data_IF_980146328704
#
_entry.id   IF_980146328704
#
_cell.length_a   1.000
_cell.length_b   1.000
_cell.length_c   1.000
_cell.angle_alpha   90.00
_cell.angle_beta   90.00
_cell.angle_gamma   90.00
#
_symmetry.space_group_name_H-M   'P 1'
#
loop_
_entity.id
_entity.type
_entity.pdbx_description
1 polymer ?
#
# COMPACT_ATOMS: atom_id res chain seq x y z
N UNK A 1 -10.63 20.35 8.05
CA UNK A 1 -10.88 19.10 7.89
C UNK A 1 -10.19 18.75 9.10
N UNK A 2 -11.25 17.33 9.02
CA UNK A 2 -10.03 16.47 10.30
C UNK A 2 -8.67 15.56 9.64
N UNK A 3 -7.55 16.13 10.24
CA UNK A 3 -6.08 15.61 10.37
C UNK A 3 -6.08 14.34 10.59
N UNK A 4 -5.94 13.39 9.66
CA UNK A 4 -5.42 12.21 9.34
C UNK A 4 -4.00 10.91 9.08
N UNK A 5 -4.30 10.56 8.89
CA UNK A 5 -2.82 9.43 9.56
C UNK A 5 -1.68 10.02 9.72
N UNK A 6 -1.96 10.62 11.46
CA UNK A 6 -1.00 10.98 12.11
C UNK A 6 0.38 11.04 11.68
N UNK A 7 0.20 9.43 12.07
CA UNK A 7 1.58 8.37 12.42
C UNK A 7 2.42 8.36 10.91
N UNK A 8 1.81 8.91 9.56
CA UNK A 8 2.66 8.75 8.49
C UNK A 8 4.10 9.07 8.30
N UNK A 9 4.27 10.13 9.21
CA UNK A 9 5.67 11.07 9.14
C UNK A 9 5.05 11.92 7.82
N UNK A 10 4.20 12.46 7.14
CA UNK A 10 4.24 13.40 6.55
C UNK A 10 4.36 14.68 6.92
N UNK A 11 4.09 15.44 8.09
CA UNK A 11 4.19 16.25 8.70
C UNK A 11 5.98 17.05 8.97
N UNK A 12 6.58 15.55 8.41
CA UNK A 12 7.91 15.89 8.76
C UNK A 12 8.42 16.60 7.48
N UNK A 13 7.61 16.19 6.10
CA UNK A 13 8.10 16.13 4.81
C UNK A 13 7.23 17.45 4.59
N UNK A 14 8.68 18.34 3.45
CA UNK A 14 8.02 19.43 2.57
C UNK A 14 7.27 19.34 1.17
N UNK A 15 6.65 20.31 0.74
CA UNK A 15 6.32 20.02 -1.07
C UNK A 15 7.12 20.95 -1.65
N UNK A 16 7.79 20.28 -2.38
CA UNK A 16 8.25 21.23 -3.96
C UNK A 16 7.26 22.09 -4.85
N UNK A 17 8.02 22.57 -6.05
CA UNK A 17 7.06 23.74 -6.52
C UNK A 17 6.45 22.19 -7.54
N UNK A 18 5.94 21.35 -7.30
CA UNK A 18 6.15 19.79 -8.23
C UNK A 18 4.53 19.79 -7.52
N UNK A 19 4.52 20.15 -6.30
CA UNK A 19 3.95 19.07 -4.97
C UNK A 19 4.51 17.99 -4.44
N UNK A 20 5.62 17.76 -4.93
CA UNK A 20 5.96 16.43 -5.03
C UNK A 20 7.06 16.15 -2.80
N UNK A 21 7.05 15.37 -2.40
CA UNK A 21 7.62 15.31 -0.97
C UNK A 21 8.94 14.97 -1.14
N UNK A 22 9.62 16.56 -1.01
CA UNK A 22 10.84 16.75 -0.79
C UNK A 22 11.53 15.62 1.28
N UNK A 23 12.32 15.57 0.72
CA UNK A 23 13.23 14.79 2.34
C UNK A 23 13.26 15.34 2.45
N UNK A 24 13.52 15.22 3.78
CA UNK A 24 13.86 16.43 4.95
C UNK A 24 14.85 16.11 6.23
N UNK A 25 15.60 16.38 7.32
CA UNK A 25 16.44 15.82 8.00
C UNK A 25 15.48 15.27 8.84
N UNK A 26 14.46 16.31 9.01
CA UNK A 26 13.43 15.38 10.41
C UNK A 26 12.72 14.13 9.97
N UNK A 27 12.24 13.97 8.50
CA UNK A 27 11.99 12.76 7.80
C UNK A 27 13.07 11.81 7.83
N UNK A 28 14.38 12.07 7.81
CA UNK A 28 15.41 10.69 8.12
C UNK A 28 15.35 10.43 9.51
N UNK A 29 15.36 11.27 10.35
CA UNK A 29 15.68 11.64 11.94
C UNK A 29 14.48 10.29 12.31
N UNK A 30 12.87 10.54 12.06
CA UNK A 30 11.89 9.17 12.23
C UNK A 30 12.27 7.91 12.06
N UNK A 31 13.30 7.60 11.04
CA UNK A 31 14.18 6.41 10.68
C UNK A 31 14.83 5.93 11.89
N UNK A 32 15.83 7.06 12.14
CA UNK A 32 16.66 6.49 13.81
C UNK A 32 16.46 6.32 14.90
N UNK A 33 14.52 7.13 14.98
CA UNK A 33 14.08 6.71 16.11
C UNK A 33 13.22 5.52 16.26
N UNK A 34 13.25 4.24 15.09
CA UNK A 34 12.69 3.39 15.18
C UNK A 34 13.51 2.53 16.15
N UNK A 35 12.78 1.32 16.80
CA UNK A 35 13.56 0.45 17.46
C UNK A 35 14.40 -0.47 16.97
N UNK A 36 14.23 -0.66 15.94
CA UNK A 36 15.06 -1.13 15.58
C UNK A 36 16.31 -0.82 15.30
N UNK A 37 16.64 0.89 15.44
CA UNK A 37 18.08 1.50 15.29
C UNK A 37 18.21 2.24 16.25
N UNK A 38 17.57 2.42 17.16
CA UNK A 38 17.73 3.25 18.60
C UNK A 38 18.07 2.50 19.69
N UNK A 39 19.55 2.64 20.18
CA UNK A 39 20.53 2.30 20.99
C UNK A 39 19.44 2.11 21.86
N UNK A 40 19.93 0.68 22.34
CA UNK A 40 19.27 0.28 23.65
C UNK A 40 20.33 0.67 25.20
N UNK A 41 20.04 0.12 26.49
CA UNK A 41 21.23 0.05 27.32
C UNK A 41 22.05 -0.09 27.29
N UNK A 42 22.27 -1.56 26.86
CA UNK A 42 23.37 -2.83 26.21
C UNK A 42 24.34 -2.16 25.06
N UNK A 43 23.45 -1.37 24.12
CA UNK A 43 24.29 -0.60 23.18
C UNK A 43 25.61 -0.92 23.29
N UNK A 44 26.52 -0.61 22.88
CA UNK A 44 28.21 -0.24 22.49
C UNK A 44 28.58 0.95 22.33
N UNK A 45 29.38 1.41 23.12
CA UNK A 45 30.26 3.12 22.60
C UNK A 45 30.02 3.35 21.47
N UNK A 46 30.35 2.44 20.30
CA UNK A 46 30.33 2.86 18.97
C UNK A 46 29.19 2.95 18.46
N UNK A 47 27.81 2.03 18.69
CA UNK A 47 26.79 2.11 18.24
C UNK A 47 26.39 3.61 18.35
N UNK A 48 26.44 3.73 20.01
CA UNK A 48 25.74 5.13 20.47
C UNK A 48 26.64 6.01 19.97
N UNK A 49 27.46 6.11 19.59
CA UNK A 49 28.47 7.33 19.06
C UNK A 49 27.64 7.75 17.85
N UNK A 50 27.35 6.67 16.99
CA UNK A 50 27.11 6.36 15.27
C UNK A 50 25.96 7.16 15.29
N UNK A 51 24.61 6.80 16.19
CA UNK A 51 23.69 7.04 16.39
C UNK A 51 23.53 8.52 16.37
N UNK A 52 24.02 9.35 17.59
CA UNK A 52 24.15 10.82 18.04
C UNK A 52 24.79 11.12 17.13
N UNK A 53 25.98 11.14 15.93
CA UNK A 53 26.21 11.63 15.38
C UNK A 53 24.93 11.58 13.87
N UNK A 54 24.53 10.63 13.71
CA UNK A 54 23.11 10.48 12.57
C UNK A 54 22.11 11.57 13.22
N UNK A 55 21.98 11.36 14.05
CA UNK A 55 20.77 12.30 14.98
C UNK A 55 20.98 13.79 14.74
N UNK A 56 22.44 14.13 14.62
CA UNK A 56 22.85 15.25 14.47
C UNK A 56 22.99 15.76 13.33
N UNK A 57 23.79 15.39 12.36
CA UNK A 57 23.55 15.20 11.07
C UNK A 57 22.77 14.12 10.36
N UNK A 58 21.98 13.66 9.69
CA UNK A 58 21.28 12.81 9.21
C UNK A 58 21.08 12.20 7.78
N UNK A 59 22.00 13.20 7.00
CA UNK A 59 22.22 12.85 5.68
C UNK A 59 24.39 12.59 5.77
N UNK A 60 24.70 12.91 6.63
CA UNK A 60 25.74 12.43 6.95
C UNK A 60 26.40 10.76 6.31
N UNK A 61 27.85 11.01 5.60
CA UNK A 61 28.40 9.36 4.96
C UNK A 61 28.51 8.44 6.18
N UNK A 62 28.50 7.40 5.91
CA UNK A 62 29.16 6.56 7.37
C UNK A 62 29.82 5.78 6.77
N UNK A 63 31.16 5.84 7.63
CA UNK A 63 31.97 4.80 6.35
C UNK A 63 32.22 3.77 7.13
N UNK A 64 32.25 2.15 5.93
CA UNK A 64 31.97 0.92 6.58
C UNK A 64 32.99 1.07 8.10
N UNK A 65 34.05 0.84 8.16
CA UNK A 65 35.09 1.04 9.46
C UNK A 65 33.95 1.56 10.86
N UNK A 66 33.11 2.47 10.95
CA UNK A 66 32.39 3.18 11.60
C UNK A 66 31.21 1.98 12.06
N UNK A 67 30.45 1.26 10.75
CA UNK A 67 29.81 0.08 10.91
C UNK A 67 30.47 -1.03 11.46
N UNK A 68 31.34 -1.74 11.14
CA UNK A 68 32.06 -2.72 11.53
C UNK A 68 32.77 -2.54 13.25
N UNK A 69 32.90 -1.44 13.80
CA UNK A 69 32.89 -0.89 15.28
C UNK A 69 32.12 -0.70 16.20
N UNK A 70 31.15 -1.32 15.62
CA UNK A 70 29.43 -1.82 16.42
C UNK A 70 29.90 -3.42 16.70
N UNK A 71 29.59 -3.69 17.74
CA UNK A 71 30.04 -5.30 18.54
C UNK A 71 29.16 -6.33 17.71
N UNK A 72 27.57 -5.80 18.28
CA UNK A 72 26.42 -6.27 17.53
C UNK A 72 26.05 -6.41 16.04
N UNK A 73 26.12 -8.00 15.24
CA UNK A 73 26.15 -8.12 14.04
C UNK A 73 24.87 -7.84 13.74
N UNK A 74 23.37 -8.13 14.47
CA UNK A 74 22.52 -7.52 13.92
C UNK A 74 22.09 -5.99 14.28
N UNK A 75 22.84 -4.83 15.00
CA UNK A 75 22.49 -3.54 15.12
C UNK A 75 23.37 -3.45 13.69
N UNK A 76 24.33 -3.71 13.11
CA UNK A 76 25.16 -3.77 12.09
C UNK A 76 24.71 -3.84 10.43
N UNK A 77 23.50 -5.08 10.60
CA UNK A 77 22.99 -5.04 9.84
C UNK A 77 21.45 -4.10 9.50
N UNK A 78 20.83 -3.78 10.52
CA UNK A 78 19.95 -2.68 10.79
C UNK A 78 20.15 -1.26 10.10
N UNK A 79 22.00 -0.72 10.69
CA UNK A 79 22.32 0.04 10.25
C UNK A 79 22.67 0.18 8.91
N UNK A 80 23.10 -1.01 7.99
CA UNK A 80 22.72 -1.12 6.67
C UNK A 80 21.35 -0.83 5.88
N UNK A 81 21.00 -1.61 6.33
CA UNK A 81 19.31 -1.70 5.79
C UNK A 81 18.96 0.18 5.89
N UNK A 82 18.77 0.64 7.00
CA UNK A 82 18.51 1.72 6.99
C UNK A 82 19.57 3.08 5.93
N UNK A 83 20.81 2.71 6.59
CA UNK A 83 21.42 3.69 5.82
C UNK A 83 21.71 3.72 4.09
N UNK A 84 21.52 2.10 3.31
CA UNK A 84 21.15 1.83 2.23
C UNK A 84 19.35 2.63 1.48
N UNK A 85 18.93 2.81 2.73
CA UNK A 85 17.88 3.20 1.78
C UNK A 85 17.24 4.94 2.34
N UNK A 86 17.87 5.37 2.96
CA UNK A 86 18.28 6.88 2.99
C UNK A 86 19.22 7.78 1.90
N UNK A 87 20.51 6.13 1.69
CA UNK A 87 21.02 7.24 0.49
C UNK A 87 20.33 6.93 -0.61
N UNK A 88 19.44 5.65 -1.29
CA UNK A 88 18.01 6.46 -2.18
C UNK A 88 17.24 7.29 -2.17
N UNK A 89 17.01 7.48 -0.73
CA UNK A 89 15.73 8.85 -0.57
C UNK A 89 16.52 10.23 -0.74
N UNK A 90 17.99 10.47 -0.43
CA UNK A 90 19.00 11.25 -0.88
C UNK A 90 19.22 11.78 -2.08
N UNK A 91 19.33 10.41 -2.81
CA UNK A 91 19.51 10.50 -4.45
C UNK A 91 18.39 11.25 -5.48
N UNK A 92 17.54 10.45 -4.71
CA UNK A 92 15.65 10.67 -5.29
C UNK A 92 15.64 12.24 -5.46
N UNK A 93 15.44 12.75 -4.04
CA UNK A 93 15.37 14.14 -3.39
C UNK A 93 13.98 14.08 -3.12
N UNK A 94 13.18 12.80 -3.88
CA UNK A 94 12.00 13.06 -3.43
C UNK A 94 11.09 11.60 -3.12
N UNK A 95 9.79 11.43 -1.93
CA UNK A 95 10.15 10.08 -1.87
C UNK A 95 9.06 9.43 -2.89
N UNK A 96 8.36 10.48 -3.85
CA UNK A 96 7.58 10.18 -4.96
C UNK A 96 8.95 9.59 -5.94
N UNK A 97 9.67 9.99 -6.27
CA UNK A 97 11.02 9.88 -7.46
C UNK A 97 11.55 8.37 -7.01
N UNK A 98 11.89 8.06 -5.64
CA UNK A 98 12.59 6.95 -4.61
C UNK A 98 11.47 6.17 -4.67
N UNK A 99 10.67 6.21 -4.68
CA UNK A 99 9.17 5.05 -4.97
C UNK A 99 9.64 4.81 -6.67
N UNK A 100 8.71 5.69 -7.37
CA UNK A 100 9.07 5.51 -8.30
C UNK A 100 10.55 4.10 -8.92
N UNK A 101 11.47 4.86 -8.34
CA UNK A 101 12.76 4.65 -9.12
C UNK A 101 12.98 2.50 -8.42
N UNK A 102 12.83 2.14 -7.35
CA UNK A 102 12.51 1.72 -7.02
C UNK A 102 12.42 0.34 -7.38
N UNK A 103 11.24 0.40 -8.52
CA UNK A 103 10.61 -0.45 -8.87
C UNK A 103 11.26 -1.13 -10.53
N UNK A 104 12.56 0.16 -11.20
CA UNK A 104 13.44 0.33 -11.98
C UNK A 104 14.27 -1.09 -12.32
N UNK A 105 14.59 -1.74 -10.95
CA UNK A 105 15.26 -2.92 -11.33
C UNK A 105 15.44 -3.81 -10.41
N UNK A 106 16.15 -4.44 -9.82
CA UNK A 106 15.83 -5.51 -8.90
C UNK A 106 15.71 -4.81 -7.67
N UNK A 107 14.34 -5.36 -6.82
CA UNK A 107 14.05 -4.75 -5.90
C UNK A 107 14.77 -5.16 -4.32
N UNK A 108 15.49 -4.60 -4.06
CA UNK A 108 16.05 -4.83 -2.62
C UNK A 108 16.01 -3.54 -1.26
N UNK A 109 14.90 -3.21 -1.55
CA UNK A 109 14.46 -2.14 -0.49
C UNK A 109 13.19 -3.35 0.05
N UNK A 110 13.40 -3.49 1.42
CA UNK A 110 12.70 -3.67 2.44
C UNK A 110 11.31 -3.16 1.70
N UNK A 111 9.81 -4.20 1.97
CA UNK A 111 8.62 -3.90 2.08
C UNK A 111 8.06 -3.14 2.82
N UNK A 112 8.53 -3.10 4.36
CA UNK A 112 8.05 -1.65 5.30
C UNK A 112 8.37 -0.29 4.68
N UNK A 113 9.78 0.09 3.68
CA UNK A 113 10.10 1.14 3.35
C UNK A 113 9.07 1.59 2.16
N UNK A 114 9.01 0.50 1.21
CA UNK A 114 8.10 0.61 0.53
C UNK A 114 6.50 1.13 0.71
N UNK A 115 6.00 0.17 1.66
CA UNK A 115 4.96 0.47 2.56
C UNK A 115 4.72 1.86 2.70
N UNK A 116 5.99 2.38 3.51
CA UNK A 116 5.75 3.80 4.46
C UNK A 116 5.83 4.64 2.95
N UNK A 117 6.65 4.31 2.25
CA UNK A 117 6.92 5.75 0.99
C UNK A 117 5.47 5.94 0.41
N UNK A 118 4.25 4.88 0.41
CA UNK A 118 2.98 4.82 -0.31
C UNK A 118 2.29 5.72 0.67
N UNK A 119 2.53 5.32 1.53
CA UNK A 119 1.52 6.08 2.89
C UNK A 119 1.46 7.40 2.45
N UNK A 120 2.89 8.05 2.92
CA UNK A 120 3.28 9.77 2.80
C UNK A 120 3.11 9.95 1.92
N UNK A 121 2.73 9.03 0.26
CA UNK A 121 2.67 9.88 -0.86
C UNK A 121 0.81 10.00 -1.14
N UNK A 122 0.46 9.09 -0.35
CA UNK A 122 -1.34 8.49 -0.33
C UNK A 122 -1.63 10.10 0.91
N UNK A 123 -1.18 10.33 1.56
CA UNK A 123 -1.17 11.37 2.50
C UNK A 123 -1.26 12.57 1.70
N UNK A 124 -0.60 12.67 1.23
CA UNK A 124 -0.16 13.98 0.33
C UNK A 124 -1.07 14.35 -0.94
N UNK A 125 -1.71 13.27 -1.52
CA UNK A 125 -2.37 13.15 -2.74
C UNK A 125 -3.91 13.08 -2.18
N UNK A 126 -4.19 12.60 -0.97
CA UNK A 126 -5.61 13.01 -0.47
C UNK A 126 -5.42 13.93 0.30
N UNK A 127 -4.17 15.10 0.20
CA UNK A 127 -4.72 16.48 1.66
C UNK A 127 -6.13 17.14 0.44
N UNK A 128 -6.79 17.51 1.86
CA UNK A 128 -7.98 17.96 1.55
C UNK A 128 -9.02 16.86 1.10
N UNK A 129 -9.01 15.76 1.16
CA UNK A 129 -10.36 14.78 0.78
C UNK A 129 -10.88 14.70 1.83
N UNK A 130 -12.39 14.73 1.90
CA UNK A 130 -13.32 14.61 2.87
C UNK A 130 -14.09 13.47 2.93
N UNK A 131 -13.91 12.72 2.08
CA UNK A 131 -14.28 11.22 1.61
C UNK A 131 -13.24 10.03 2.60
N UNK A 132 -14.26 9.55 3.71
CA UNK A 132 -13.41 8.89 4.44
C UNK A 132 -13.41 7.03 3.97
N UNK A 133 -14.12 6.88 2.77
CA UNK A 133 -13.77 5.77 2.55
C UNK A 133 -13.11 5.92 1.35
N UNK A 134 -12.26 6.76 0.83
CA UNK A 134 -11.36 6.56 0.00
C UNK A 134 -10.38 6.52 0.49
N UNK A 135 -10.30 7.51 2.08
CA UNK A 135 -8.96 7.04 3.22
C UNK A 135 -8.95 5.42 3.69
N UNK A 136 -10.09 5.07 3.75
CA UNK A 136 -9.71 3.36 3.92
C UNK A 136 -9.20 3.08 3.12
N UNK A 137 -10.27 3.12 1.63
CA UNK A 137 -9.70 2.17 0.75
C UNK A 137 -8.32 2.49 -0.11
N UNK A 138 -7.70 3.90 0.55
CA UNK A 138 -6.13 3.91 0.20
C UNK A 138 -5.43 3.09 0.88
N UNK A 139 -5.71 2.63 1.98
CA UNK A 139 -5.05 2.15 2.74
C UNK A 139 -3.95 0.59 2.36
N UNK A 140 -5.39 0.20 1.50
CA UNK A 140 -5.07 -1.27 0.80
C UNK A 140 -3.31 -1.10 -0.44
N UNK A 141 -3.00 0.54 -0.16
CA UNK A 141 -1.78 0.47 -0.97
C UNK A 141 -0.33 0.19 -0.75
N UNK A 142 -0.70 0.05 1.22
CA UNK A 142 0.53 0.29 1.70
C UNK A 142 0.40 -0.60 2.78
N UNK A 143 -0.90 -1.19 2.81
CA UNK A 143 -1.12 -2.39 4.13
C UNK A 143 -1.80 -4.10 3.75
N UNK A 144 -1.31 -4.35 3.74
CA UNK A 144 -2.00 -5.99 3.69
C UNK A 144 -3.31 -6.06 4.14
N UNK A 145 -4.39 -6.66 3.67
CA UNK A 145 -5.52 -7.13 3.92
C UNK A 145 -5.94 -8.63 3.80
N UNK A 146 -6.55 -8.85 5.19
CA UNK A 146 -7.05 -10.02 5.24
C UNK A 146 -8.73 -10.10 4.22
N UNK A 147 -9.37 -10.74 3.68
CA UNK A 147 -9.94 -10.72 2.95
C UNK A 147 -11.09 -11.79 3.20
N UNK A 148 -12.06 -11.46 3.77
CA UNK A 148 -13.71 -12.56 4.30
C UNK A 148 -14.91 -12.67 2.52
N UNK A 149 -14.59 -13.81 2.14
CA UNK A 149 -15.58 -13.85 0.98
C UNK A 149 -16.16 -14.99 1.84
N UNK A 150 -17.99 -14.37 1.53
CA UNK A 150 -18.85 -15.19 2.20
C UNK A 150 -20.34 -15.18 1.08
N UNK A 151 -20.87 -16.16 0.59
CA UNK A 151 -22.07 -15.38 -0.44
C UNK A 151 -22.01 -14.27 -1.21
N UNK A 152 -20.73 -14.71 -1.80
CA UNK A 152 -20.04 -13.47 -3.06
C UNK A 152 -20.31 -11.90 -2.45
N UNK A 153 -20.11 -12.00 -1.24
CA UNK A 153 -19.45 -10.15 -0.45
C UNK A 153 -18.16 -10.71 -0.05
N UNK A 154 -17.19 -9.87 -0.61
CA UNK A 154 -15.90 -9.52 -0.04
C UNK A 154 -15.81 -8.18 0.79
N UNK A 155 -15.49 -8.82 1.98
CA UNK A 155 -14.48 -8.04 3.14
C UNK A 155 -13.36 -8.03 3.48
N UNK A 156 -13.08 -6.82 3.61
CA UNK A 156 -11.37 -6.42 4.12
C UNK A 156 -11.17 -5.63 4.97
N UNK A 157 -10.07 -6.62 5.57
CA UNK A 157 -10.01 -6.25 7.18
C UNK A 157 -8.45 -5.87 7.02
N UNK A 158 -7.33 -5.15 7.81
CA UNK A 158 -6.26 -5.31 8.24
C UNK A 158 -5.51 -6.27 8.53
N UNK A 159 -4.76 -7.00 8.14
CA UNK A 159 -4.01 -8.10 8.14
C UNK A 159 -3.68 -8.20 9.13
N UNK A 160 -2.78 -7.32 10.07
CA UNK A 160 -1.88 -7.09 11.34
C UNK A 160 -3.19 -7.25 12.82
N UNK A 161 -4.01 -6.21 12.53
CA UNK A 161 -5.03 -6.48 13.43
C UNK A 161 -6.05 -7.77 13.51
N UNK A 162 -6.09 -7.97 12.17
CA UNK A 162 -6.92 -9.56 12.34
C UNK A 162 -5.77 -10.40 12.76
N UNK A 163 -4.84 -10.10 12.91
CA UNK A 163 -3.28 -11.69 13.08
C UNK A 163 -3.59 -11.17 14.95
N UNK A 164 -3.03 -9.92 15.00
CA UNK A 164 -2.76 -9.75 16.55
C UNK A 164 -3.75 -10.28 17.34
N UNK A 165 -5.28 -10.03 16.84
CA UNK A 165 -6.41 -10.52 17.76
C UNK A 165 -6.75 -12.19 17.87
N UNK A 166 -6.35 -12.97 16.27
CA UNK A 166 -6.08 -14.38 16.56
C UNK A 166 -4.86 -14.48 17.64
N UNK A 167 -4.15 -13.96 17.82
CA UNK A 167 -2.96 -14.56 18.92
C UNK A 167 -3.32 -14.15 20.54
N UNK A 168 -4.20 -13.22 20.60
CA UNK A 168 -4.41 -13.15 21.64
C UNK A 168 -5.78 -13.28 22.34
N UNK A 169 -6.64 -14.24 21.82
CA UNK A 169 -6.90 -15.42 22.14
C UNK A 169 -6.31 -16.83 22.37
N UNK A 170 -6.02 -16.45 23.57
CA UNK A 170 -5.32 -18.27 23.99
C UNK A 170 -6.19 -19.40 23.89
N UNK A 171 -5.37 -20.22 22.77
CA UNK A 171 -5.74 -21.10 22.30
C UNK A 171 -6.29 -20.91 20.84
N UNK A 172 -4.95 -21.68 20.00
CA UNK A 172 -5.27 -21.65 18.58
C UNK A 172 -5.91 -22.29 17.91
N UNK A 173 -6.15 -22.01 17.11
CA UNK A 173 -6.47 -22.35 15.28
C UNK A 173 -8.38 -22.03 14.95
N UNK A 174 -8.05 -20.67 14.40
CA UNK A 174 -8.92 -20.62 13.03
C UNK A 174 -10.82 -19.97 13.62
N UNK A 175 -11.05 -20.61 14.47
CA UNK A 175 -12.93 -20.50 14.88
C UNK A 175 -13.53 -19.87 15.59
N UNK A 176 -13.63 -18.35 15.65
CA UNK A 176 -15.44 -18.08 16.07
C UNK A 176 -15.94 -16.64 15.13
N UNK A 177 -15.90 -17.15 13.81
CA UNK A 177 -17.25 -16.57 13.31
C UNK A 177 -17.95 -17.39 13.59
N UNK A 178 -18.56 -17.61 14.47
CA UNK A 178 -19.92 -18.32 15.03
C UNK A 178 -21.02 -16.79 16.11
N UNK A 179 -21.79 -16.68 14.69
CA UNK A 179 -23.31 -16.13 15.54
C UNK A 179 -23.52 -16.87 16.45
N UNK A 180 -23.48 -16.77 17.88
CA UNK A 180 -24.72 -17.74 18.45
C UNK A 180 -25.51 -16.43 19.69
N UNK A 181 -26.59 -16.23 19.34
CA UNK A 181 -27.39 -16.04 20.17
C UNK A 181 -27.08 -16.41 22.08
N UNK A 182 -26.81 -15.22 22.69
CA UNK A 182 -26.79 -15.31 23.53
C UNK A 182 -25.02 -15.61 24.41
N UNK A 183 -24.51 -14.50 24.73
CA UNK A 183 -23.40 -14.21 25.92
C UNK A 183 -22.27 -14.51 25.60
N UNK A 184 -21.69 -13.47 25.68
CA UNK A 184 -20.05 -12.70 25.97
C UNK A 184 -19.19 -14.14 25.84
N UNK A 185 -18.22 -14.01 24.99
CA UNK A 185 -16.66 -14.14 24.36
C UNK A 185 -16.37 -13.39 23.40
N UNK A 186 -15.42 -12.03 23.89
CA UNK A 186 -15.51 -11.26 23.05
C UNK A 186 -14.95 -11.23 21.27
N UNK A 187 -16.28 -11.18 20.78
CA UNK A 187 -16.17 -11.22 19.04
C UNK A 187 -15.44 -9.12 18.70
N UNK A 188 -14.42 -9.41 18.52
CA UNK A 188 -13.91 -7.80 17.50
C UNK A 188 -14.81 -7.87 16.34
N UNK A 189 -16.32 -7.13 17.41
CA UNK A 189 -16.54 -5.77 16.23
C UNK A 189 -16.42 -5.10 15.41
N UNK A 190 -15.43 -5.67 14.20
CA UNK A 190 -15.43 -4.67 13.08
C UNK A 190 -16.09 -4.36 12.47
N UNK A 191 -16.11 -2.88 13.04
CA UNK A 191 -16.76 -2.11 11.80
C UNK A 191 -16.56 -2.09 10.56
N UNK A 192 -17.81 -2.15 10.03
CA UNK A 192 -17.97 -2.62 7.97
C UNK A 192 -18.48 -1.07 7.98
N UNK A 193 -17.64 -0.31 7.00
CA UNK A 193 -17.58 0.68 6.47
C UNK A 193 -18.67 1.13 5.54
N UNK A 194 -19.65 1.75 5.04
CA UNK A 194 -20.99 2.30 4.42
C UNK A 194 -20.75 3.70 3.83
N UNK A 195 -21.51 3.73 3.27
CA UNK A 195 -21.86 5.66 2.95
C UNK A 195 -22.19 6.42 4.00
N UNK A 196 -23.03 5.82 4.73
CA UNK A 196 -24.18 6.06 6.33
C UNK A 196 -23.01 5.84 7.58
N UNK A 197 -22.07 5.56 7.15
CA UNK A 197 -21.45 5.04 8.96
C UNK A 197 -19.78 5.62 8.75
N UNK A 198 -19.34 5.91 7.36
CA UNK A 198 -17.79 6.20 6.74
C UNK A 198 -17.36 7.73 7.75
N UNK A 199 -17.86 8.37 8.48
CA UNK A 199 -17.23 9.14 8.97
C UNK A 199 -16.83 9.05 10.63
N UNK A 200 -16.91 7.57 10.88
CA UNK A 200 -16.30 6.78 11.93
C UNK A 200 -14.53 6.79 11.80
N UNK A 201 -14.56 6.81 10.76
CA UNK A 201 -13.08 6.04 10.24
C UNK A 201 -12.19 7.40 10.63
N UNK A 202 -12.54 8.46 10.95
CA UNK A 202 -11.78 9.93 11.26
C UNK A 202 -11.34 9.79 12.73
N UNK A 203 -12.26 8.94 13.22
CA UNK A 203 -12.09 9.34 14.94
C UNK A 203 -10.95 7.81 15.25
N UNK A 204 -10.78 6.65 14.24
CA UNK A 204 -10.27 5.60 14.00
C UNK A 204 -8.97 5.62 13.14
N UNK A 205 -8.28 7.14 12.84
CA UNK A 205 -7.99 6.88 11.17
C UNK A 205 -6.14 6.06 11.30
N UNK A 206 -5.79 5.81 12.96
CA UNK A 206 -4.70 4.74 12.78
C UNK A 206 -5.32 3.54 13.65
N UNK A 207 -6.21 3.52 13.94
CA UNK A 207 -6.45 2.02 14.45
C UNK A 207 -6.75 0.94 13.97
N UNK A 208 -6.86 0.87 12.44
CA UNK A 208 -6.73 -0.26 11.31
C UNK A 208 -8.14 -1.01 11.93
N UNK A 209 -8.94 -0.39 12.66
CA UNK A 209 -9.93 -1.35 13.45
C UNK A 209 -11.36 -1.79 12.42
N UNK A 210 -11.16 -1.32 11.02
CA UNK A 210 -12.31 -0.84 10.35
C UNK A 210 -12.42 -2.21 9.12
N UNK A 211 -13.59 -2.42 8.61
CA UNK A 211 -13.66 -3.61 7.43
C UNK A 211 -14.26 -2.41 6.55
N UNK A 212 -14.17 -2.98 4.92
CA UNK A 212 -14.85 -1.99 3.99
C UNK A 212 -15.11 -3.23 3.19
N UNK A 213 -16.23 -3.23 2.16
CA UNK A 213 -16.08 -3.99 1.34
C UNK A 213 -16.59 -3.63 -0.21
N UNK A 214 -15.53 -4.59 -1.31
CA UNK A 214 -14.71 -4.60 -2.24
C UNK A 214 -16.27 -4.98 -3.20
N UNK A 215 -17.21 -5.66 -2.74
CA UNK A 215 -18.75 -6.22 -3.63
C UNK A 215 -18.71 -5.07 -4.55
N UNK A 216 -19.20 -5.71 -6.02
CA UNK A 216 -19.77 -4.57 -6.93
C UNK A 216 -20.85 -4.19 -6.48
N UNK A 217 -20.85 -2.25 -6.62
CA UNK A 217 -21.97 -1.34 -5.98
C UNK A 217 -21.91 -1.43 -4.78
N UNK A 218 -21.06 -1.67 -3.80
CA UNK A 218 -20.90 -1.04 -2.41
C UNK A 218 -19.66 0.23 -2.58
N UNK A 219 -20.21 1.70 -1.83
CA UNK A 219 -19.35 2.48 -1.88
C UNK A 219 -17.82 2.79 -1.72
N UNK A 220 -17.58 1.47 -0.99
CA UNK A 220 -16.03 1.63 -0.78
C UNK A 220 -15.29 1.06 -2.26
N UNK A 221 -15.77 0.60 -3.03
CA UNK A 221 -15.32 -0.06 -4.24
C UNK A 221 -15.20 1.26 -5.01
N UNK A 222 -15.85 2.05 -4.88
CA UNK A 222 -15.87 3.49 -6.19
C UNK A 222 -14.83 4.39 -5.40
N UNK A 223 -14.61 4.12 -4.29
CA UNK A 223 -13.58 5.13 -3.57
C UNK A 223 -12.35 4.64 -3.91
N UNK A 224 -11.98 3.36 -3.88
CA UNK A 224 -11.14 2.33 -4.05
C UNK A 224 -10.70 3.31 -5.70
N UNK A 225 -11.79 2.92 -6.48
CA UNK A 225 -11.90 3.24 -7.82
C UNK A 225 -10.91 5.25 -8.26
N UNK A 226 -11.60 6.27 -7.29
CA UNK A 226 -11.08 7.16 -6.72
C UNK A 226 -9.66 7.11 -6.74
N UNK A 227 -9.73 6.49 -5.33
CA UNK A 227 -7.82 6.64 -4.81
C UNK A 227 -6.99 5.75 -6.30
N UNK A 228 -7.25 4.81 -6.86
CA UNK A 228 -6.58 4.81 -8.21
C UNK A 228 -6.32 5.84 -9.11
N UNK A 229 -6.86 6.27 -9.39
CA UNK A 229 -7.40 7.59 -10.38
C UNK A 229 -6.04 8.79 -10.20
N UNK A 230 -6.40 8.76 -8.64
CA UNK A 230 -5.45 10.16 -8.17
C UNK A 230 -4.51 9.43 -8.25
N UNK A 231 -3.94 8.29 -8.05
CA UNK A 231 -2.74 7.68 -8.00
C UNK A 231 -1.85 8.20 -9.43
N UNK A 232 -2.32 7.92 -10.04
CA UNK A 232 -2.12 7.82 -11.77
C UNK A 232 -1.87 9.11 -12.05
N UNK A 233 -2.61 9.99 -11.56
CA UNK A 233 -2.87 11.54 -12.34
C UNK A 233 -1.80 12.28 -11.31
N UNK A 234 -1.19 11.76 -9.81
CA UNK A 234 -0.27 11.94 -9.20
C UNK A 234 1.51 11.79 -9.73
N UNK A 235 1.46 10.67 -10.24
CA UNK A 235 3.00 10.17 -10.96
C UNK A 235 2.91 10.24 -12.40
N UNK A 236 2.31 10.20 -12.60
CA UNK A 236 2.22 9.98 -14.33
C UNK A 236 1.56 11.54 -15.20
N UNK A 237 0.85 12.17 -14.54
CA UNK A 237 0.28 13.51 -14.89
C UNK A 237 -0.35 13.32 -15.74
N UNK A 238 -1.64 12.30 -15.65
CA UNK A 238 -2.17 11.21 -16.78
C UNK A 238 -3.76 11.70 -16.01
N UNK A 239 -4.65 12.25 -16.53
CA UNK A 239 -6.36 11.94 -16.04
C UNK A 239 -6.61 10.53 -16.17
N UNK A 240 -7.54 9.59 -15.48
CA UNK A 240 -8.04 8.49 -15.91
C UNK A 240 -9.27 8.44 -15.17
N UNK A 241 -10.19 7.77 -16.08
CA UNK A 241 -11.97 7.84 -15.18
C UNK A 241 -11.87 5.66 -14.77
N UNK A 242 -11.34 5.41 -13.41
CA UNK A 242 -12.19 4.27 -13.03
C UNK A 242 -12.88 3.86 -12.70
N UNK A 243 -13.54 2.90 -13.41
CA UNK A 243 -14.64 2.56 -13.01
C UNK A 243 -14.88 0.69 -12.70
N UNK A 244 -15.91 0.33 -11.69
CA UNK A 244 -15.82 -0.41 -11.23
C UNK A 244 -17.08 -1.57 -12.10
N UNK A 245 -16.31 -2.81 -12.34
CA UNK A 245 -17.17 -3.59 -13.44
C UNK A 245 -17.47 -5.03 -12.78
N UNK A 246 -18.53 -5.28 -13.36
CA UNK A 246 -19.24 -7.25 -12.79
C UNK A 246 -18.28 -7.94 -13.20
N UNK A 247 -17.78 -7.70 -14.72
CA UNK A 247 -17.21 -8.83 -15.77
C UNK A 247 -16.32 -8.28 -16.70
N UNK A 248 -15.68 -8.71 -17.29
CA UNK A 248 -14.95 -8.44 -18.60
C UNK A 248 -16.08 -8.83 -19.70
N UNK A 249 -16.60 -8.17 -20.65
CA UNK A 249 -17.96 -8.35 -21.38
C UNK A 249 -16.60 -8.94 -23.18
N UNK A 250 -15.64 -7.88 -22.83
CA UNK A 250 -14.89 -8.07 -24.51
C UNK A 250 -13.97 -9.18 -24.26
N UNK A 251 -14.33 -10.07 -25.32
CA UNK A 251 -14.30 -11.39 -25.90
C UNK A 251 -12.14 -11.21 -25.78
N UNK A 252 -11.87 -10.46 -26.13
CA UNK A 252 -10.60 -10.11 -26.47
C UNK A 252 -10.06 -8.91 -26.24
N UNK A 253 -9.71 -8.45 -24.94
CA UNK A 253 -9.67 -7.40 -24.15
C UNK A 253 -8.32 -6.80 -24.58
N UNK A 254 -8.04 -5.56 -24.74
CA UNK A 254 -7.04 -4.82 -25.37
C UNK A 254 -5.58 -5.05 -24.49
N UNK A 255 -5.87 -4.60 -23.16
CA UNK A 255 -4.57 -4.71 -21.92
C UNK A 255 -5.57 -5.10 -20.85
N UNK A 256 -4.49 -5.15 -19.67
CA UNK A 256 -4.95 -5.32 -18.75
C UNK A 256 -3.53 -4.91 -17.30
N UNK A 257 -4.23 -4.78 -16.44
CA UNK A 257 -3.28 -4.52 -15.34
C UNK A 257 -3.45 -5.64 -13.84
N UNK A 258 -3.10 -6.26 -13.47
CA UNK A 258 -3.50 -7.01 -12.20
C UNK A 258 -2.55 -6.39 -11.02
N UNK A 259 -3.52 -5.76 -10.32
CA UNK A 259 -3.33 -4.92 -9.23
C UNK A 259 -2.77 -5.64 -7.97
N UNK A 260 -2.61 -6.77 -7.88
CA UNK A 260 -1.68 -7.55 -7.12
C UNK A 260 -0.99 -8.84 -7.95
N UNK A 261 0.53 -9.54 -7.09
CA UNK A 261 0.46 -10.57 -7.48
C UNK A 261 -0.29 -12.05 -8.61
N UNK A 262 -1.46 -11.98 -7.54
CA UNK A 262 -2.56 -13.49 -8.09
C UNK A 262 -2.79 -13.09 -8.76
N UNK A 263 -4.23 -11.46 -9.09
CA UNK A 263 -4.42 -11.08 -10.23
C UNK A 263 -3.72 -11.00 -11.35
N UNK A 264 -2.59 -10.27 -11.23
CA UNK A 264 -1.58 -10.66 -12.39
C UNK A 264 -1.48 -11.97 -13.21
N UNK A 265 -1.71 -12.84 -12.02
CA UNK A 265 -1.35 -13.97 -12.93
C UNK A 265 -2.63 -14.67 -13.56
N UNK A 266 -3.82 -14.52 -12.90
CA UNK A 266 -4.63 -14.97 -13.34
C UNK A 266 -4.91 -14.09 -14.59
N UNK A 267 -4.73 -12.70 -14.84
CA UNK A 267 -5.52 -12.16 -16.22
C UNK A 267 -4.22 -12.37 -16.86
N UNK A 268 -3.03 -12.67 -16.70
CA UNK A 268 -2.64 -13.36 -17.92
C UNK A 268 -2.33 -14.78 -18.18
N UNK A 269 -2.74 -15.44 -17.33
CA UNK A 269 -3.68 -17.10 -17.92
C UNK A 269 -4.58 -16.56 -18.92
N UNK A 270 -5.57 -16.33 -18.49
CA UNK A 270 -7.07 -15.74 -19.35
C UNK A 270 -6.27 -15.19 -20.46
N UNK A 271 -5.90 -14.43 -20.73
CA UNK A 271 -5.23 -13.72 -22.12
C UNK A 271 -4.33 -14.50 -22.98
N UNK A 272 -3.45 -15.46 -22.44
CA UNK A 272 -3.21 -16.41 -23.19
C UNK A 272 -3.66 -17.62 -23.46
N UNK A 273 -5.20 -17.69 -22.86
CA UNK A 273 -6.08 -18.90 -23.23
C UNK A 273 -5.61 -19.42 -22.70
N UNK A 274 -5.13 -19.98 -21.62
CA UNK A 274 -5.00 -20.97 -20.66
C UNK A 274 -6.29 -21.21 -19.62
N UNK A 275 -6.72 -22.26 -19.28
CA UNK A 275 -7.23 -23.17 -18.42
C UNK A 275 -7.18 -22.81 -17.18
N UNK A 276 -7.87 -21.85 -16.26
CA UNK A 276 -7.91 -21.74 -14.94
C UNK A 276 -7.82 -22.93 -14.25
N UNK A 277 -7.33 -22.84 -13.46
CA UNK A 277 -7.63 -24.20 -12.12
C UNK A 277 -8.74 -23.46 -11.16
N UNK A 278 -9.61 -24.56 -11.11
CA UNK A 278 -11.11 -24.24 -10.45
C UNK A 278 -10.95 -23.94 -8.80
N UNK A 279 -11.85 -22.60 -8.90
CA UNK A 279 -11.88 -21.95 -7.85
C UNK A 279 -10.85 -20.38 -7.83
N UNK A 280 -9.91 -21.01 -8.52
CA UNK A 280 -8.85 -19.41 -8.83
C UNK A 280 -9.67 -18.36 -9.37
N UNK A 281 -10.88 -18.16 -9.95
CA UNK A 281 -11.57 -17.51 -10.35
C UNK A 281 -12.48 -16.25 -9.19
N UNK A 282 -12.70 -17.45 -8.07
CA UNK A 282 -13.29 -16.87 -6.91
C UNK A 282 -12.36 -15.68 -6.25
N UNK A 283 -10.95 -15.95 -6.36
CA UNK A 283 -9.91 -15.16 -5.73
C UNK A 283 -10.32 -13.54 -6.47
N UNK A 284 -10.97 -13.78 -7.27
CA UNK A 284 -10.99 -12.07 -7.68
C UNK A 284 -12.06 -11.11 -6.92
N UNK A 285 -11.02 -10.47 -6.56
CA UNK A 285 -12.69 -9.78 -5.41
C UNK A 285 -12.88 -9.02 -5.96
N UNK A 286 -12.50 -7.60 -7.29
CA UNK A 286 -12.50 -6.46 -7.60
C UNK A 286 -12.19 -6.41 -9.03
N UNK A 287 -13.39 -5.87 -9.90
CA UNK A 287 -12.33 -5.45 -11.06
C UNK A 287 -12.97 -4.11 -12.04
N UNK A 288 -12.02 -3.55 -12.40
CA UNK A 288 -12.33 -1.96 -12.86
C UNK A 288 -11.79 -2.26 -14.43
N UNK A 289 -12.64 -1.22 -14.90
CA UNK A 289 -12.32 -0.70 -16.13
C UNK A 289 -11.84 1.05 -16.08
N UNK A 290 -10.30 0.85 -16.93
CA UNK A 290 -9.70 2.17 -16.47
C UNK A 290 -9.54 2.64 -18.07
N UNK A 291 -10.33 4.22 -18.09
CA UNK A 291 -10.37 4.68 -19.27
C UNK A 291 -9.31 6.01 -19.40
N UNK A 292 -8.95 5.90 -20.09
CA UNK A 292 -8.07 7.20 -20.59
C UNK A 292 -8.75 8.94 -21.46
N UNK A 293 -8.36 9.76 -20.31
CA UNK A 293 -9.22 11.06 -20.75
C UNK A 293 -8.91 11.62 -22.00
N UNK A 294 -7.58 11.73 -22.13
CA UNK A 294 -6.73 11.31 -23.24
C UNK A 294 -6.10 10.31 -24.00
N UNK A 295 -6.38 9.66 -25.32
CA UNK A 295 -6.26 8.63 -26.28
C UNK A 295 -4.82 8.43 -26.85
N UNK A 296 -4.27 10.14 -27.15
CA UNK A 296 -3.03 10.17 -27.46
C UNK A 296 -1.85 10.32 -26.41
N UNK A 297 -2.23 9.83 -24.92
CA UNK A 297 -1.13 9.36 -23.84
C UNK A 297 -0.77 7.78 -23.90
N UNK A 298 -2.13 7.38 -25.21
CA UNK A 298 -1.58 5.89 -24.99
C UNK A 298 -1.03 5.51 -25.83
N UNK A 299 -0.23 3.72 -25.65
CA UNK A 299 0.23 3.05 -26.90
C UNK A 299 -0.67 3.70 -28.55
N UNK A 300 -0.18 3.39 -29.47
CA UNK A 300 -1.02 3.79 -30.52
C UNK A 300 -2.00 2.25 -31.05
N UNK A 301 -1.60 1.29 -31.02
CA UNK A 301 -2.53 0.05 -31.18
C UNK A 301 -3.50 -0.07 -30.22
N UNK A 302 -3.64 0.24 -29.16
CA UNK A 302 -4.40 0.17 -28.14
C UNK A 302 -4.99 1.68 -28.00
N UNK A 303 -4.90 2.91 -28.23
CA UNK A 303 -5.40 3.97 -28.01
C UNK A 303 -7.29 4.45 -27.82
N UNK A 304 -7.23 4.66 -27.01
CA UNK A 304 -9.01 4.41 -26.61
C UNK A 304 -9.61 3.13 -26.21
N UNK A 305 -9.24 2.30 -26.26
CA UNK A 305 -9.94 1.14 -25.79
C UNK A 305 -9.82 1.03 -24.17
N UNK A 306 -10.44 0.35 -23.44
CA UNK A 306 -10.09 0.15 -22.21
C UNK A 306 -9.25 -0.74 -21.09
N UNK A 307 -8.85 -0.49 -20.31
CA UNK A 307 -7.80 -1.37 -19.66
C UNK A 307 -8.60 -1.96 -18.37
N UNK A 308 -8.23 -3.41 -18.42
CA UNK A 308 -9.11 -3.65 -17.13
C UNK A 308 -7.69 -4.18 -15.87
N UNK A 309 -8.38 -3.36 -14.73
CA UNK A 309 -7.66 -3.94 -13.59
C UNK A 309 -8.47 -4.81 -13.34
N UNK A 310 -7.77 -5.81 -12.31
CA UNK A 310 -8.31 -6.88 -11.17
C UNK A 310 -7.52 -6.66 -9.77
N UNK A 311 -8.53 -7.32 -8.63
CA UNK A 311 -7.56 -7.10 -7.83
C UNK A 311 -8.14 -8.50 -6.76
N UNK A 312 -7.44 -9.35 -6.65
CA UNK A 312 -7.72 -10.41 -6.12
C UNK A 312 -7.41 -10.85 -4.78
N UNK A 313 -7.47 -11.89 -3.62
CA UNK A 313 -6.75 -12.51 -2.54
C UNK A 313 -5.92 -13.64 -2.98
N UNK A 314 -4.84 -14.02 -2.42
CA UNK A 314 -4.42 -15.18 -2.63
C UNK A 314 -4.70 -16.47 -1.46
N UNK A 315 -3.86 -17.71 -1.90
CA UNK A 315 -4.56 -18.86 -1.39
C UNK A 315 -4.80 -18.90 0.06
N UNK A 316 -4.29 -17.86 0.96
CA UNK A 316 -4.25 -17.70 2.68
C UNK A 316 -5.67 -16.79 2.73
N UNK A 317 -6.29 -15.96 1.67
CA UNK A 317 -7.13 -14.67 1.66
C UNK A 317 -6.46 -13.28 1.99
N UNK A 318 -4.87 -13.52 1.68
CA UNK A 318 -4.69 -12.03 1.71
C UNK A 318 -4.65 -11.16 0.26
N UNK A 319 -4.86 -9.83 0.34
CA UNK A 319 -4.78 -8.97 -0.14
C UNK A 319 -3.47 -8.14 -0.37
N UNK A 320 -2.64 -8.31 -1.09
CA UNK A 320 -1.32 -7.03 -1.15
C UNK A 320 -1.26 -6.61 -2.66
N UNK A 321 -1.89 -5.26 -2.21
CA UNK A 321 -1.93 -4.65 -3.21
C UNK A 321 -0.14 -4.00 -3.96
N UNK A 322 -0.25 -4.03 -5.30
CA UNK A 322 1.06 -3.40 -5.65
C UNK A 322 0.94 -2.28 -6.59
N UNK A 323 0.78 -0.99 -5.95
CA UNK A 323 0.78 0.28 -6.66
C UNK A 323 1.55 0.98 -8.13
N UNK A 324 2.95 0.03 -8.03
CA UNK A 324 4.00 0.17 -8.49
C UNK A 324 3.35 -0.42 -10.04
N UNK A 325 2.19 -1.10 -10.09
CA UNK A 325 1.71 -1.72 -11.61
C UNK A 325 1.27 -0.77 -12.30
N UNK A 326 -0.21 -0.11 -11.45
CA UNK A 326 -0.26 1.16 -11.99
C UNK A 326 0.52 2.44 -12.65
N UNK A 327 2.09 1.90 -12.44
CA UNK A 327 2.66 2.92 -12.89
C UNK A 327 3.58 2.34 -13.80
N UNK A 328 4.02 0.96 -13.84
CA UNK A 328 4.95 0.33 -14.71
C UNK A 328 4.22 -0.39 -15.81
N UNK A 329 3.18 -0.90 -16.04
CA UNK A 329 1.78 -1.49 -16.72
C UNK A 329 0.93 -0.84 -17.97
N UNK A 330 0.59 0.08 -17.17
CA UNK A 330 -0.01 0.64 -18.28
C UNK A 330 0.34 1.55 -19.88
N UNK A 331 -0.64 0.88 -20.79
CA UNK A 331 -0.18 1.36 -21.97
C UNK A 331 0.05 2.25 -23.00
N UNK A 332 1.25 3.07 -22.18
CA UNK A 332 1.72 4.72 -22.57
C UNK A 332 2.53 4.75 -23.52
N UNK A 333 1.84 6.01 -24.15
CA UNK A 333 2.95 6.28 -25.50
C UNK A 333 4.46 6.47 -24.74
N UNK A 334 5.42 5.34 -25.31
CA UNK A 334 6.89 5.79 -25.63
C UNK A 334 6.91 7.13 -26.18
N UNK A 335 6.96 8.43 -25.78
CA UNK A 335 7.89 9.65 -26.66
C UNK A 335 9.00 8.91 -27.24
#
# INVERSE_FOLDING_TARGET
>A
MPDFWRNSGFHLLLRDSAGRLRVTDDFLRAYYLRPEIHPVEESDDAERSLHAALMAEPRRRVARSELEAIADPDARDNYRVVLAFRDRLLAAGTVEACYASTFKGAVDTPPLFIEQMAHVILRNILDGCDDPLKLRAAELFFREQQATIREGHALLADRETVQLHAAGSRYGSIGRLIVEASGAVGSVELDVLDGANAALYWQRESRHDTVISLTYGRPALDALAGVIALWVKHFLGITVRVKPIRRIDEAHWAWHVGLDAESSAILNDLWSGAELEQGRMQRILALFALEFEDACTMRADIAGRSVYLALSANDEGVVRMKPQNLLASLPLNEA
#
